data_IF_119540455102
#
_entry.id   IF_119540455102
#
_cell.length_a   1.000
_cell.length_b   1.000
_cell.length_c   1.000
_cell.angle_alpha   90.00
_cell.angle_beta   90.00
_cell.angle_gamma   90.00
#
_symmetry.space_group_name_H-M   'P 1'
#
loop_
_entity.id
_entity.type
_entity.pdbx_description
1 polymer ?
#
# COMPACT_ATOMS: atom_id res chain seq x y z
N UNK A 1 -0.60 3.00 13.32
CA UNK A 1 -1.68 2.67 14.17
C UNK A 1 -2.47 1.79 14.44
N UNK A 2 -3.54 2.51 13.60
CA UNK A 2 -4.47 1.28 13.07
C UNK A 2 -4.02 0.08 12.53
N UNK A 3 -2.97 0.09 12.00
CA UNK A 3 -2.76 -1.73 11.17
C UNK A 3 -2.72 -2.53 12.26
N UNK A 4 -1.65 -2.12 13.54
CA UNK A 4 -1.40 -2.43 14.77
C UNK A 4 -2.54 -3.30 15.70
N UNK A 5 -3.77 -2.62 15.51
CA UNK A 5 -5.36 -2.75 15.96
C UNK A 5 -5.24 -3.75 15.32
N UNK A 6 -5.83 -3.88 13.94
CA UNK A 6 -6.13 -4.52 13.19
C UNK A 6 -5.65 -6.09 13.44
N UNK A 7 -4.15 -6.37 12.99
CA UNK A 7 -3.32 -7.03 13.13
C UNK A 7 -2.67 -7.87 14.82
N UNK A 8 -3.70 -7.40 15.35
CA UNK A 8 -3.31 -8.05 16.86
C UNK A 8 -3.45 -9.77 16.43
N UNK A 9 -2.26 -10.04 17.11
CA UNK A 9 -1.96 -11.81 17.20
C UNK A 9 -3.72 -11.98 18.14
N UNK A 10 -4.38 -12.79 17.11
CA UNK A 10 -5.45 -13.89 17.89
C UNK A 10 -6.73 -12.78 17.46
N UNK A 11 -6.78 -11.56 16.68
CA UNK A 11 -8.01 -11.08 16.37
C UNK A 11 -8.88 -11.77 14.97
N UNK A 12 -9.74 -11.73 14.94
CA UNK A 12 -10.66 -12.65 13.88
C UNK A 12 -10.14 -12.25 12.93
N UNK A 13 -9.96 -11.03 12.21
CA UNK A 13 -9.50 -10.65 11.46
C UNK A 13 -8.16 -11.24 11.00
N UNK A 14 -7.30 -11.71 11.76
CA UNK A 14 -5.86 -12.57 11.56
C UNK A 14 -6.30 -14.02 11.22
N UNK A 15 -7.39 -14.48 11.97
CA UNK A 15 -7.44 -15.93 11.96
C UNK A 15 -8.54 -16.51 10.52
N UNK A 16 -9.03 -14.93 9.68
CA UNK A 16 -9.79 -15.26 8.77
C UNK A 16 -8.79 -15.49 7.74
N UNK A 17 -8.03 -14.53 7.61
CA UNK A 17 -6.93 -14.31 6.78
C UNK A 17 -5.67 -15.33 6.38
N UNK A 18 -5.14 -16.29 7.81
CA UNK A 18 -4.59 -17.16 7.41
C UNK A 18 -5.21 -18.57 7.45
N UNK A 19 -6.93 -18.40 7.26
CA UNK A 19 -7.85 -19.53 6.51
C UNK A 19 -7.40 -19.63 5.45
N UNK A 20 -8.11 -18.63 5.13
CA UNK A 20 -7.59 -18.20 3.40
C UNK A 20 -6.36 -18.41 3.00
N UNK A 21 -5.41 -17.88 3.62
CA UNK A 21 -3.86 -18.30 3.27
C UNK A 21 -3.57 -19.60 3.18
N UNK A 22 -4.17 -20.59 4.35
CA UNK A 22 -3.92 -22.05 4.00
C UNK A 22 -4.42 -23.01 3.24
N UNK A 23 -5.87 -22.69 2.74
CA UNK A 23 -6.95 -22.41 1.88
C UNK A 23 -6.02 -22.83 0.28
N UNK A 24 -5.23 -21.62 0.15
CA UNK A 24 -5.08 -21.17 -0.93
C UNK A 24 -3.61 -21.47 -1.73
N UNK A 25 -2.89 -21.98 -0.27
CA UNK A 25 -1.30 -23.16 -0.48
C UNK A 25 -2.01 -24.37 -0.69
N UNK A 26 -2.85 -24.82 -0.04
CA UNK A 26 -3.54 -26.14 0.01
C UNK A 26 -3.59 -26.27 -1.59
N UNK A 27 -4.67 -25.62 -2.34
CA UNK A 27 -4.89 -25.77 -3.43
C UNK A 27 -3.52 -25.41 -4.68
N UNK A 28 -2.58 -25.34 -4.34
CA UNK A 28 -1.07 -24.73 -5.12
C UNK A 28 -1.48 -23.70 -5.87
N UNK A 29 -1.90 -22.72 -4.98
CA UNK A 29 -1.71 -21.50 -5.39
C UNK A 29 -0.49 -20.38 -5.37
N UNK A 30 0.29 -19.96 -6.28
CA UNK A 30 1.76 -19.15 -5.97
C UNK A 30 1.42 -17.91 -5.23
N UNK A 31 2.42 -17.61 -4.30
CA UNK A 31 2.15 -16.30 -3.94
C UNK A 31 2.10 -14.81 -4.96
N UNK A 32 3.31 -15.11 -5.96
CA UNK A 32 3.18 -14.19 -7.01
C UNK A 32 2.14 -14.02 -8.11
N UNK A 33 1.26 -15.02 -8.11
CA UNK A 33 0.03 -15.32 -8.85
C UNK A 33 -1.18 -14.31 -7.69
N UNK A 34 -1.11 -14.44 -6.36
CA UNK A 34 -2.59 -14.02 -5.75
C UNK A 34 -1.82 -11.85 -5.68
N UNK A 35 -0.04 -12.03 -5.21
CA UNK A 35 -0.05 -10.40 -5.51
C UNK A 35 -0.08 -9.12 -7.08
N UNK A 36 -0.32 -10.59 -8.29
CA UNK A 36 -0.59 -10.64 -9.95
C UNK A 36 -2.05 -10.16 -9.81
N UNK A 37 -2.89 -10.89 -8.61
CA UNK A 37 -4.29 -10.74 -8.99
C UNK A 37 -4.77 -9.45 -7.74
N UNK A 38 -4.09 -9.21 -6.81
CA UNK A 38 -4.22 -8.03 -5.79
C UNK A 38 -3.53 -6.79 -6.82
N UNK A 39 -2.53 -7.18 -7.61
CA UNK A 39 -2.56 -5.85 -8.29
C UNK A 39 -3.36 -5.46 -9.42
N UNK A 40 -4.38 -6.38 -10.32
CA UNK A 40 -5.11 -6.46 -11.20
C UNK A 40 -6.74 -5.27 -10.39
N UNK A 41 -6.62 -6.46 -9.60
CA UNK A 41 -7.96 -5.84 -8.66
C UNK A 41 -7.71 -4.05 -8.39
N UNK A 42 -6.59 -3.87 -7.80
CA UNK A 42 -6.66 -2.40 -7.07
C UNK A 42 -5.99 -1.67 -8.76
N UNK A 43 -5.65 -1.91 -9.64
CA UNK A 43 -5.91 -1.04 -10.77
C UNK A 43 -7.43 -1.27 -11.71
N UNK A 44 -8.31 -2.42 -11.34
CA UNK A 44 -9.15 -2.08 -11.78
C UNK A 44 -9.87 -0.92 -10.64
N UNK A 45 -9.58 -1.22 -8.95
CA UNK A 45 -10.62 0.05 -8.84
C UNK A 45 -9.84 1.77 -9.03
N UNK A 46 -8.90 1.73 -9.21
CA UNK A 46 -8.58 3.21 -10.21
C UNK A 46 -9.34 3.58 -11.16
N UNK A 47 -9.70 2.45 -12.43
CA UNK A 47 -10.52 2.80 -13.25
C UNK A 47 -11.76 3.35 -12.81
N UNK A 48 -13.06 2.25 -11.67
CA UNK A 48 -14.13 2.26 -11.60
C UNK A 48 -13.95 3.68 -10.51
N UNK A 49 -13.01 4.01 -9.96
CA UNK A 49 -13.41 5.77 -9.71
C UNK A 49 -13.06 6.93 -10.80
N UNK A 50 -12.75 6.70 -11.99
CA UNK A 50 -12.37 7.47 -12.81
C UNK A 50 -13.78 7.12 -13.86
N UNK A 51 -14.79 6.54 -13.37
CA UNK A 51 -15.80 5.87 -13.83
C UNK A 51 -16.90 6.25 -13.19
N UNK A 52 -16.62 6.90 -12.15
CA UNK A 52 -17.37 7.62 -10.78
C UNK A 52 -18.55 6.42 -10.17
N UNK A 53 -17.72 4.89 -10.33
CA UNK A 53 -18.26 3.61 -9.49
C UNK A 53 -17.66 3.77 -7.77
N UNK A 54 -17.84 4.89 -7.36
CA UNK A 54 -17.51 4.71 -5.86
C UNK A 54 -17.59 3.59 -5.04
N UNK A 55 -18.29 2.93 -4.83
CA UNK A 55 -18.75 2.25 -4.13
C UNK A 55 -18.14 0.77 -4.46
N UNK A 56 -18.48 0.60 -5.66
CA UNK A 56 -17.49 -0.83 -6.30
C UNK A 56 -16.06 -0.62 -6.77
N UNK A 57 -15.40 0.50 -6.26
CA UNK A 57 -14.27 1.16 -6.67
C UNK A 57 -13.80 0.76 -5.35
N UNK A 58 -14.08 1.05 -4.44
CA UNK A 58 -13.70 0.46 -2.49
C UNK A 58 -14.02 -0.81 -2.36
N UNK A 59 -15.16 -1.36 -2.67
CA UNK A 59 -15.38 -2.97 -2.61
C UNK A 59 -14.26 -3.71 -3.43
N UNK A 60 -13.81 -3.33 -4.72
CA UNK A 60 -12.25 -3.97 -5.39
C UNK A 60 -11.46 -3.57 -4.77
N UNK A 61 -11.08 -2.22 -4.04
CA UNK A 61 -10.47 -2.29 -3.65
C UNK A 61 -9.60 -2.52 -2.27
N UNK A 62 -10.45 -2.98 -1.64
CA UNK A 62 -10.87 -4.14 -0.10
C UNK A 62 -10.51 -5.25 -0.76
N UNK A 63 -10.92 -5.63 -1.74
CA UNK A 63 -10.31 -7.02 -2.24
C UNK A 63 -9.23 -6.89 -2.76
N UNK A 64 -8.47 -6.25 -3.36
CA UNK A 64 -7.12 -5.95 -3.68
C UNK A 64 -6.25 -6.26 -2.51
N UNK A 65 -6.72 -5.23 -0.98
CA UNK A 65 -6.22 -5.22 0.01
C UNK A 65 -5.85 -6.31 1.11
N UNK A 66 -6.76 -7.20 0.78
CA UNK A 66 -6.95 -8.65 1.19
C UNK A 66 -6.24 -9.73 0.77
N UNK A 67 -6.30 -9.64 -0.96
CA UNK A 67 -5.37 -10.55 -1.63
C UNK A 67 -4.10 -10.11 -1.23
N UNK A 68 -3.64 -8.56 -0.92
CA UNK A 68 -1.93 -8.94 -0.49
C UNK A 68 -1.73 -9.09 0.78
N UNK A 69 -2.64 -8.82 1.76
CA UNK A 69 -2.56 -9.25 2.43
C UNK A 69 -1.86 -10.84 2.86
N UNK A 70 -2.79 -11.55 2.09
CA UNK A 70 -2.72 -12.97 2.45
C UNK A 70 -1.60 -13.53 1.36
N UNK A 71 -1.05 -12.66 0.44
CA UNK A 71 0.02 -13.39 -0.40
C UNK A 71 1.34 -13.88 0.42
N UNK A 72 1.95 -12.27 1.29
CA UNK A 72 2.90 -13.28 2.13
C UNK A 72 2.33 -13.76 3.14
N UNK A 73 1.33 -13.88 3.64
CA UNK A 73 1.42 -15.25 4.48
C UNK A 73 1.09 -16.37 3.89
N UNK A 74 0.61 -16.43 2.10
CA UNK A 74 0.73 -18.15 1.83
C UNK A 74 2.37 -18.02 1.30
N UNK A 75 3.66 -17.07 1.25
CA UNK A 75 5.03 -17.23 1.07
C UNK A 75 5.47 -17.70 2.37
N UNK A 76 4.71 -17.63 3.44
CA UNK A 76 5.73 -17.98 4.63
C UNK A 76 4.73 -19.27 5.07
N UNK A 77 4.28 -19.59 4.74
CA UNK A 77 3.16 -20.97 4.99
C UNK A 77 4.19 -22.26 3.87
N UNK A 78 4.54 -21.64 2.47
CA UNK A 78 5.28 -22.49 1.34
C UNK A 78 6.70 -22.38 1.65
N UNK A 79 7.35 -21.79 0.73
CA UNK A 79 9.38 -22.01 1.02
C UNK A 79 9.70 -20.93 1.78
N UNK A 80 8.44 -19.91 1.84
CA UNK A 80 9.34 -18.45 2.25
C UNK A 80 9.25 -17.52 1.54
N UNK A 81 9.70 -16.20 2.07
CA UNK A 81 9.71 -15.50 1.15
C UNK A 81 10.66 -15.19 -0.23
N UNK A 82 10.70 -14.75 -1.15
CA UNK A 82 11.52 -14.63 -2.41
C UNK A 82 12.13 -13.15 -2.29
N UNK A 83 13.48 -12.98 -2.87
CA UNK A 83 13.66 -11.42 -3.39
C UNK A 83 12.72 -10.79 -4.25
N UNK A 84 12.53 -11.83 -5.51
CA UNK A 84 11.43 -11.16 -6.39
C UNK A 84 10.45 -11.16 -5.75
N UNK A 85 9.78 -11.79 -4.49
CA UNK A 85 8.05 -11.17 -4.62
C UNK A 85 8.28 -9.91 -3.90
N UNK A 86 9.30 -9.94 -2.95
CA UNK A 86 9.37 -8.73 -2.13
C UNK A 86 9.50 -7.56 -3.41
N UNK A 87 10.11 -7.57 -4.55
CA UNK A 87 9.99 -6.60 -5.69
C UNK A 87 8.73 -6.45 -5.98
N UNK A 88 8.06 -7.43 -6.85
CA UNK A 88 6.63 -7.93 -7.10
C UNK A 88 5.62 -6.45 -6.08
N UNK A 89 6.12 -7.67 -5.11
CA UNK A 89 4.68 -6.77 -3.76
C UNK A 89 4.97 -4.99 -4.19
N UNK A 90 6.45 -4.86 -3.50
CA UNK A 90 6.64 -3.33 -3.72
C UNK A 90 6.54 -2.42 -4.89
N UNK A 91 6.36 -2.98 -6.44
CA UNK A 91 5.85 -2.19 -7.36
C UNK A 91 4.57 -2.39 -7.69
N UNK A 92 3.87 -3.53 -7.43
CA UNK A 92 2.20 -3.47 -7.16
C UNK A 92 2.15 -2.33 -6.50
N UNK A 93 2.22 -2.42 -5.45
CA UNK A 93 1.72 -1.03 -4.53
C UNK A 93 2.02 0.19 -5.21
N UNK A 94 2.79 0.44 -6.08
CA UNK A 94 3.26 1.62 -6.32
C UNK A 94 2.17 2.08 -7.77
N UNK A 95 1.80 0.77 -8.37
CA UNK A 95 1.07 0.74 -9.77
C UNK A 95 -0.57 0.98 -8.81
N UNK A 96 -0.79 0.77 -8.02
CA UNK A 96 -2.47 0.15 -7.42
C UNK A 96 -2.39 1.61 -6.60
N UNK A 97 -1.49 2.43 -5.73
CA UNK A 97 -1.42 4.20 -5.33
C UNK A 97 -2.04 4.74 -6.43
N UNK A 98 -1.10 4.75 -7.90
CA UNK A 98 -0.77 5.46 -8.92
C UNK A 98 -2.40 5.51 -9.68
N UNK A 99 -3.32 4.21 -10.43
CA UNK A 99 -3.89 3.78 -10.59
C UNK A 99 -5.27 4.65 -9.76
N UNK A 100 -4.78 4.26 -8.57
CA UNK A 100 -6.47 5.40 -7.92
C UNK A 100 -5.82 6.50 -8.13
N UNK A 101 -4.83 7.50 -7.59
CA UNK A 101 -4.89 8.59 -7.85
C UNK A 101 -4.95 9.31 -8.89
N UNK A 102 -4.67 8.63 -10.38
CA UNK A 102 -4.84 8.67 -11.34
C UNK A 102 -6.43 8.86 -11.59
N UNK A 103 -7.52 7.92 -11.33
CA UNK A 103 -9.01 7.55 -11.48
C UNK A 103 -9.74 8.60 -10.57
N UNK A 104 -8.80 9.02 -9.19
CA UNK A 104 -9.29 10.41 -8.94
C UNK A 104 -9.05 11.75 -9.56
N UNK A 105 -7.77 11.88 -9.78
CA UNK A 105 -7.42 12.98 -10.91
C UNK A 105 -7.98 13.44 -12.22
N UNK A 106 -7.88 12.71 -12.84
CA UNK A 106 -7.76 12.70 -14.24
C UNK A 106 -9.31 13.24 -15.00
N UNK A 107 -10.60 12.64 -14.11
CA UNK A 107 -11.61 13.13 -14.65
C UNK A 107 -12.50 14.58 -13.85
N UNK A 108 -11.57 14.94 -12.54
CA UNK A 108 -12.03 15.54 -11.65
C UNK A 108 -10.92 17.13 -11.85
N UNK A 109 -10.53 18.17 -12.42
CA UNK A 109 -9.68 19.17 -12.89
C UNK A 109 -9.11 19.41 -11.64
N UNK A 110 -10.45 19.98 -10.53
CA UNK A 110 -9.69 20.82 -9.34
C UNK A 110 -8.86 20.02 -8.43
N UNK A 111 -8.68 18.35 -8.87
CA UNK A 111 -8.10 17.59 -8.08
C UNK A 111 -6.75 17.39 -8.48
N UNK A 112 -6.20 17.67 -9.61
CA UNK A 112 -5.56 17.39 -10.76
C UNK A 112 -3.90 18.21 -10.06
N UNK A 113 -3.85 19.19 -9.50
CA UNK A 113 -3.18 19.95 -8.72
C UNK A 113 -2.85 19.26 -6.95
N UNK A 114 -3.97 19.46 -6.51
CA UNK A 114 -3.83 17.77 -5.27
C UNK A 114 -3.03 16.50 -5.59
N UNK A 115 -3.41 16.23 -6.81
CA UNK A 115 -3.05 15.10 -6.93
C UNK A 115 -1.35 15.25 -7.55
N UNK A 116 -0.68 16.12 -7.98
CA UNK A 116 0.30 15.93 -8.74
C UNK A 116 1.00 16.56 -6.85
N UNK A 117 0.68 16.99 -6.24
CA UNK A 117 1.16 17.62 -4.80
C UNK A 117 1.45 16.35 -4.07
N UNK A 118 0.64 15.04 -3.85
CA UNK A 118 0.73 14.12 -3.65
C UNK A 118 1.37 13.31 -4.06
N UNK A 119 1.53 12.91 -5.55
CA UNK A 119 2.12 11.67 -6.08
C UNK A 119 3.28 12.63 -5.52
N UNK A 120 4.53 14.21 -5.99
CA UNK A 120 5.40 14.51 -5.32
C UNK A 120 5.93 13.65 -4.26
N UNK A 121 4.92 13.66 -3.03
CA UNK A 121 5.13 13.24 -1.81
C UNK A 121 5.55 12.36 -1.78
N UNK A 122 4.97 11.40 -2.47
CA UNK A 122 4.96 9.62 -2.79
C UNK A 122 6.31 9.35 -3.36
N UNK A 123 7.31 10.07 -4.39
CA UNK A 123 8.22 9.81 -5.11
C UNK A 123 9.47 10.40 -4.37
N UNK A 124 9.15 11.36 -3.17
CA UNK A 124 9.86 11.69 -2.32
C UNK A 124 9.99 10.72 -1.65
N UNK A 125 9.47 9.76 -1.04
CA UNK A 125 9.09 9.10 0.33
C UNK A 125 9.79 8.14 -0.33
N UNK A 126 9.37 7.82 -1.53
CA UNK A 126 9.97 6.21 -1.70
C UNK A 126 11.60 6.42 -2.28
N UNK A 127 11.90 7.41 -3.06
CA UNK A 127 13.22 7.66 -3.01
C UNK A 127 14.18 7.85 -1.49
N UNK A 128 13.72 8.19 -0.80
CA UNK A 128 13.96 8.06 0.77
C UNK A 128 14.21 6.68 1.28
N UNK A 129 13.01 6.25 1.18
CA UNK A 129 12.95 4.42 1.55
C UNK A 129 14.15 3.95 0.81
N UNK A 130 13.98 3.69 -0.39
CA UNK A 130 14.82 2.90 -1.18
C UNK A 130 16.75 3.41 -1.11
N UNK A 131 16.90 4.29 -0.88
CA UNK A 131 18.03 5.08 -0.81
C UNK A 131 18.56 4.65 0.44
N UNK A 132 17.73 4.32 1.85
CA UNK A 132 17.97 4.32 3.30
C UNK A 132 18.25 2.47 3.25
N UNK A 133 16.99 1.94 2.16
CA UNK A 133 17.54 1.10 2.68
C UNK A 133 18.83 0.05 1.44
N UNK A 134 19.14 0.82 0.41
CA UNK A 134 20.14 -0.07 -0.26
C UNK A 134 21.35 0.71 0.83
N UNK A 135 21.91 1.86 1.47
CA UNK A 135 22.53 2.49 1.93
C UNK A 135 22.82 1.31 3.47
N UNK A 136 22.01 0.97 4.15
CA UNK A 136 21.56 -0.08 5.11
C UNK A 136 22.51 -1.11 4.72
N UNK A 137 23.65 -1.67 5.78
CA UNK A 137 24.61 -2.71 5.58
C UNK A 137 23.62 -4.25 6.38
N UNK A 138 22.69 -3.55 6.88
CA UNK A 138 22.17 -4.47 7.56
C UNK A 138 21.88 -6.05 7.36
N UNK A 139 21.86 -7.00 7.26
CA UNK A 139 21.31 -8.43 6.53
C UNK A 139 20.01 -8.85 7.39
N UNK A 140 18.97 -7.79 6.97
CA UNK A 140 18.01 -8.11 6.90
C UNK A 140 17.34 -9.29 6.27
N UNK A 141 16.30 -9.95 6.88
CA UNK A 141 15.81 -11.30 6.40
C UNK A 141 14.94 -10.72 5.65
N UNK A 142 14.66 -9.31 5.50
CA UNK A 142 13.66 -8.62 4.62
C UNK A 142 14.52 -7.76 3.44
N UNK A 143 14.28 -8.00 2.31
CA UNK A 143 15.50 -7.59 1.04
C UNK A 143 15.45 -5.90 0.79
N UNK A 144 15.02 -5.06 2.21
CA UNK A 144 14.81 -3.68 2.37
C UNK A 144 14.17 -3.63 3.51
N UNK A 145 15.19 -3.36 4.66
CA UNK A 145 14.81 -2.84 6.24
C UNK A 145 14.08 -2.15 5.95
N UNK A 146 12.74 -2.15 6.48
CA UNK A 146 11.43 -0.84 6.83
C UNK A 146 11.70 0.19 7.70
N UNK A 147 12.01 1.38 7.64
CA UNK A 147 11.80 2.26 8.49
C UNK A 147 10.76 2.32 9.03
N UNK A 148 10.41 2.75 10.25
CA UNK A 148 9.12 2.86 10.36
C UNK A 148 8.54 4.50 10.13
N UNK A 149 7.19 4.55 9.77
CA UNK A 149 6.51 5.78 9.11
C UNK A 149 5.47 5.87 10.01
N UNK A 150 4.63 7.24 9.53
CA UNK A 150 3.33 7.62 10.16
C UNK A 150 2.28 6.43 9.31
N UNK A 151 2.49 6.79 7.83
CA UNK A 151 1.51 6.36 6.98
C UNK A 151 1.92 4.83 6.50
N UNK A 152 0.64 4.36 6.97
CA UNK A 152 0.70 2.71 6.70
C UNK A 152 -0.24 2.28 5.94
N UNK A 153 -0.69 1.00 5.23
CA UNK A 153 -1.72 0.60 4.70
C UNK A 153 -3.43 0.84 5.41
N UNK A 154 -3.74 1.18 6.45
CA UNK A 154 -4.88 1.07 7.22
C UNK A 154 -5.37 2.25 6.54
N UNK A 155 -4.19 3.54 6.76
CA UNK A 155 -4.22 5.15 6.85
C UNK A 155 -4.68 5.46 5.19
N UNK A 156 -4.18 4.67 4.42
CA UNK A 156 -4.10 4.82 3.09
C UNK A 156 -5.65 4.08 2.30
N UNK A 157 -6.06 3.03 2.97
CA UNK A 157 -7.80 2.55 2.92
C UNK A 157 -8.54 3.88 3.40
N UNK A 158 -8.38 4.81 4.49
CA UNK A 158 -9.22 5.48 5.51
C UNK A 158 -8.86 6.82 3.80
N UNK A 159 -8.05 7.19 3.86
CA UNK A 159 -7.83 8.45 2.39
C UNK A 159 -8.44 7.51 1.77
N UNK A 160 -8.38 6.54 0.84
CA UNK A 160 -9.42 6.26 -0.30
C UNK A 160 -10.92 6.40 0.26
N UNK A 161 -11.57 5.75 1.14
CA UNK A 161 -12.66 6.17 1.56
C UNK A 161 -13.22 7.57 1.73
N UNK A 162 -12.45 8.15 2.41
CA UNK A 162 -12.70 10.01 2.45
C UNK A 162 -12.89 10.29 1.22
N UNK A 163 -11.38 10.08 -0.29
CA UNK A 163 -11.66 10.67 -1.43
C UNK A 163 -12.72 10.72 -2.15
N UNK A 164 -13.18 9.03 -2.03
CA UNK A 164 -14.62 8.77 -2.87
C UNK A 164 -15.68 9.00 -2.30
N UNK A 165 -16.11 8.89 -1.04
CA UNK A 165 -17.23 8.80 -0.55
C UNK A 165 -17.95 10.62 0.14
N UNK A 166 -16.50 11.31 0.05
CA UNK A 166 -17.07 12.64 0.73
C UNK A 166 -15.98 13.49 -0.43
N UNK A 167 -16.85 13.81 -1.44
CA UNK A 167 -16.16 14.63 -2.47
C UNK A 167 -15.92 16.16 -2.27
N UNK A 168 -16.46 16.40 -1.20
CA UNK A 168 -16.57 17.80 -0.89
C UNK A 168 -15.03 17.88 0.32
N UNK A 169 -14.57 17.05 0.40
CA UNK A 169 -13.23 16.95 1.27
C UNK A 169 -12.25 16.31 0.64
N UNK A 170 -12.74 15.99 -0.26
CA UNK A 170 -11.42 15.36 -1.46
C UNK A 170 -10.22 16.07 -1.72
N UNK A 171 -10.18 17.57 -1.76
CA UNK A 171 -9.03 18.21 -1.96
C UNK A 171 -8.61 18.41 -0.82
N UNK A 172 -8.96 18.48 0.53
CA UNK A 172 -8.26 18.82 1.78
C UNK A 172 -7.55 17.27 2.24
N UNK A 173 -8.70 16.50 2.21
CA UNK A 173 -7.99 14.74 2.43
C UNK A 173 -6.48 14.59 1.44
N UNK A 174 -6.36 15.04 0.44
CA UNK A 174 -5.02 14.97 -0.67
C UNK A 174 -4.13 15.36 -0.12
N UNK A 175 -4.47 17.19 0.50
CA UNK A 175 -3.23 17.66 1.00
C UNK A 175 -3.03 17.51 2.25
N UNK A 176 -3.78 16.88 2.89
CA UNK A 176 -3.35 16.59 4.47
C UNK A 176 -2.52 15.15 4.35
N UNK A 177 -2.97 14.62 3.51
CA UNK A 177 -2.40 12.84 2.79
C UNK A 177 -0.86 13.28 2.73
N UNK A 178 -0.82 14.23 1.78
CA UNK A 178 0.42 14.63 1.29
C UNK A 178 1.57 15.06 2.47
N UNK A 179 1.08 16.08 3.28
CA UNK A 179 1.94 16.87 4.28
C UNK A 179 1.87 15.45 5.48
N UNK A 180 0.97 14.62 5.95
CA UNK A 180 1.44 13.04 6.48
C UNK A 180 2.87 12.50 5.58
N UNK A 181 2.53 12.45 4.03
CA UNK A 181 3.47 11.64 3.56
C UNK A 181 5.19 12.37 3.41
N UNK A 182 5.13 13.94 3.79
CA UNK A 182 6.63 14.81 3.94
C UNK A 182 6.84 14.08 5.37
N UNK A 183 6.22 14.39 6.45
CA UNK A 183 6.57 14.16 7.98
C UNK A 183 7.08 12.37 7.57
N UNK A 184 6.34 11.65 7.06
CA UNK A 184 6.78 10.08 7.12
C UNK A 184 8.45 10.40 6.29
N UNK A 185 8.64 11.17 5.17
CA UNK A 185 9.73 10.80 4.21
C UNK A 185 11.03 11.74 5.28
N UNK A 186 10.89 12.38 6.19
CA UNK A 186 11.49 13.27 7.20
C UNK A 186 11.71 12.22 8.57
N UNK A 187 10.36 11.48 8.49
CA UNK A 187 11.08 10.45 9.60
C UNK A 187 12.30 9.72 9.25
N UNK A 188 11.91 8.92 7.85
CA UNK A 188 12.95 8.52 7.74
C UNK A 188 13.98 8.79 6.82
N UNK A 189 14.30 9.74 6.43
CA UNK A 189 15.81 10.36 6.56
C UNK A 189 16.18 10.66 7.93
N UNK A 190 15.92 11.00 8.87
CA UNK A 190 16.24 11.06 9.90
C UNK A 190 17.00 9.83 10.72
N UNK A 191 16.14 8.78 10.55
CA UNK A 191 16.07 7.39 10.74
C UNK A 191 17.82 6.87 10.16
N UNK A 192 17.42 7.36 8.62
CA UNK A 192 18.96 6.82 8.02
C UNK A 192 20.02 7.72 8.36
N UNK A 193 19.65 9.33 8.84
CA UNK A 193 20.77 9.67 9.07
C UNK A 193 21.74 9.12 10.71
N UNK A 194 20.83 8.52 11.61
CA UNK A 194 20.95 7.79 12.57
C UNK A 194 21.83 6.41 12.69
N UNK A 195 21.09 5.71 11.47
CA UNK A 195 21.62 4.48 11.37
C UNK A 195 23.08 4.03 10.19
N UNK A 196 23.09 5.63 9.42
CA UNK A 196 24.38 5.57 8.53
C UNK A 196 25.51 6.03 8.78
N UNK A 197 24.91 7.16 9.94
CA UNK A 197 26.62 8.34 10.41
C UNK A 197 26.75 7.96 11.58
#
# INVERSE_FOLDING_TARGET
MLDTWLTRPGSASEALLDALAHRLRDAGVRPDAITVAALASGVLAGVLVGMDRGWLALAVLAVSGVLDAVDGRVARLGSGPTPWGGVLDLVSDRIVEASFLLGVAVPRPWLQVPALVLAATWYVNLCVFLAVGAASRERSVKVIPYPPGILERTEGLVFAVIVVLLPRLARTAIYAYAVLGVVTAAQRFAYGRRALG
#
